data_IF_720476922204
#
_entry.id   IF_720476922204
#
_cell.length_a   1.000
_cell.length_b   1.000
_cell.length_c   1.000
_cell.angle_alpha   90.00
_cell.angle_beta   90.00
_cell.angle_gamma   90.00
#
_symmetry.space_group_name_H-M   'P 1'
#
loop_
_entity.id
_entity.type
_entity.pdbx_description
1 polymer ?
#
# COMPACT_ATOMS: atom_id res chain seq x y z
N UNK A 1 5.42 -10.54 29.32
CA UNK A 1 6.10 -11.62 28.44
C UNK A 1 7.31 -12.49 29.03
N UNK A 2 8.02 -11.58 29.08
CA UNK A 2 9.76 -12.17 30.36
C UNK A 2 9.10 -12.60 31.67
N UNK A 3 8.04 -11.60 32.34
CA UNK A 3 7.67 -12.60 33.70
C UNK A 3 6.81 -13.75 33.56
N UNK A 4 6.32 -14.49 32.34
CA UNK A 4 5.64 -14.76 32.63
C UNK A 4 6.22 -16.28 31.46
N UNK A 5 6.98 -16.24 30.76
CA UNK A 5 7.97 -17.28 30.22
C UNK A 5 9.20 -15.89 30.02
N UNK A 6 10.46 -16.41 30.39
CA UNK A 6 11.93 -15.87 29.27
C UNK A 6 11.84 -16.30 28.07
N UNK A 7 12.39 -15.33 27.26
CA UNK A 7 12.51 -15.87 25.80
C UNK A 7 10.93 -16.10 24.98
N UNK A 8 10.28 -15.50 25.66
CA UNK A 8 8.76 -15.32 24.75
C UNK A 8 8.98 -14.75 23.54
N UNK A 9 8.29 -14.68 22.41
CA UNK A 9 8.20 -14.13 21.35
C UNK A 9 7.06 -13.05 21.79
N UNK A 10 7.79 -11.59 21.53
CA UNK A 10 6.68 -10.55 21.66
C UNK A 10 6.72 -9.67 20.16
N UNK A 11 5.97 -9.18 20.08
CA UNK A 11 6.29 -7.62 18.92
C UNK A 11 5.26 -6.68 19.76
N UNK A 12 6.53 -5.60 19.17
CA UNK A 12 6.50 -4.43 19.67
C UNK A 12 5.46 -3.74 18.79
N UNK A 13 4.40 -3.09 19.37
CA UNK A 13 3.22 -2.72 18.76
C UNK A 13 2.29 -1.73 19.31
N UNK A 14 1.96 -1.16 19.07
CA UNK A 14 0.90 0.02 19.68
C UNK A 14 0.13 0.77 18.63
N UNK A 15 -1.04 1.78 19.15
CA UNK A 15 -1.83 2.97 18.18
C UNK A 15 -1.38 4.14 19.19
N UNK A 16 0.03 4.70 18.87
CA UNK A 16 0.35 6.02 19.65
C UNK A 16 -0.68 6.67 18.37
N UNK A 17 -1.86 7.90 18.74
CA UNK A 17 -2.65 8.64 17.60
C UNK A 17 -2.66 9.89 18.67
N UNK A 18 -2.60 10.84 17.60
CA UNK A 18 -2.92 12.45 17.87
C UNK A 18 -4.42 12.28 18.32
N UNK A 19 -4.78 13.45 18.75
CA UNK A 19 -5.93 14.11 19.24
C UNK A 19 -6.56 14.97 18.57
N UNK A 20 -7.65 15.19 18.07
CA UNK A 20 -8.39 16.51 17.44
C UNK A 20 -9.08 17.18 18.62
N UNK A 21 -8.92 18.60 19.09
CA UNK A 21 -9.50 19.26 20.29
C UNK A 21 -10.95 19.70 19.76
N UNK A 22 -10.73 20.06 18.03
CA UNK A 22 -12.33 20.80 17.43
C UNK A 22 -13.47 19.42 17.76
N UNK A 23 -13.27 18.63 17.70
CA UNK A 23 -14.17 17.25 17.30
C UNK A 23 -13.74 16.41 18.83
N UNK A 24 -13.38 16.42 19.54
CA UNK A 24 -13.05 15.46 20.84
C UNK A 24 -12.98 13.84 19.98
N UNK A 25 -11.83 14.01 19.22
CA UNK A 25 -12.01 12.42 18.22
C UNK A 25 -10.41 11.56 18.26
N UNK A 26 -10.30 11.02 18.17
CA UNK A 26 -8.72 10.44 17.38
C UNK A 26 -8.46 10.70 16.20
N UNK A 27 -7.36 11.10 15.79
CA UNK A 27 -6.93 10.73 14.59
C UNK A 27 -6.30 9.79 13.68
N UNK A 28 -6.28 8.69 13.47
CA UNK A 28 -5.76 7.55 12.70
C UNK A 28 -5.66 7.82 11.80
N UNK A 29 -5.97 8.18 10.61
CA UNK A 29 -5.53 8.39 9.64
C UNK A 29 -4.84 9.68 9.36
N UNK A 30 -4.10 10.48 10.66
CA UNK A 30 -3.50 11.99 10.57
C UNK A 30 -2.41 11.35 9.93
N UNK A 31 -1.31 12.29 9.44
CA UNK A 31 -0.34 12.23 9.29
C UNK A 31 0.76 12.19 10.47
N UNK A 32 0.31 13.10 11.32
CA UNK A 32 1.16 12.95 12.73
C UNK A 32 0.97 11.70 13.30
N UNK A 33 -0.03 10.92 13.37
CA UNK A 33 -0.28 9.54 13.84
C UNK A 33 0.60 8.73 12.73
N UNK A 34 0.94 8.60 11.70
CA UNK A 34 1.92 8.20 10.78
C UNK A 34 3.48 8.42 11.39
N UNK A 35 3.51 9.26 11.14
CA UNK A 35 5.07 9.85 12.02
C UNK A 35 5.23 8.96 13.30
N UNK A 36 4.48 9.28 14.22
CA UNK A 36 4.60 8.41 15.34
C UNK A 36 4.92 6.77 15.35
N UNK A 37 3.67 6.35 14.15
CA UNK A 37 3.87 4.89 14.11
C UNK A 37 5.19 4.82 13.42
N UNK A 38 5.60 5.31 12.42
CA UNK A 38 7.53 4.93 12.10
C UNK A 38 8.28 5.08 12.97
N UNK A 39 8.38 6.26 13.98
CA UNK A 39 9.15 6.54 15.39
C UNK A 39 9.09 5.69 16.12
N UNK A 40 7.78 4.69 17.08
CA UNK A 40 7.59 3.58 17.37
C UNK A 40 8.01 2.80 16.64
N UNK A 41 8.37 2.01 15.36
CA UNK A 41 8.71 1.35 14.87
C UNK A 41 10.37 1.16 15.29
N UNK A 42 11.05 2.15 14.78
CA UNK A 42 12.23 2.20 14.76
C UNK A 42 12.96 2.43 16.40
N UNK A 43 11.91 2.38 17.29
CA UNK A 43 12.29 2.26 18.90
C UNK A 43 12.26 0.67 18.83
N UNK A 44 11.15 -0.21 18.33
CA UNK A 44 11.05 -1.73 18.42
C UNK A 44 12.01 -2.48 17.85
N UNK A 45 12.37 -1.20 16.49
CA UNK A 45 14.11 -1.87 15.67
C UNK A 45 15.49 -2.26 16.84
N UNK A 46 15.33 -0.86 17.35
CA UNK A 46 16.40 -0.87 18.18
C UNK A 46 16.78 -1.79 19.55
N UNK A 47 15.33 -2.30 19.90
CA UNK A 47 15.61 -3.46 20.81
C UNK A 47 15.69 -4.76 19.95
N UNK A 48 15.66 -4.79 18.53
CA UNK A 48 15.67 -6.11 17.83
C UNK A 48 14.35 -6.64 18.30
N UNK A 49 13.08 -5.88 17.75
CA UNK A 49 11.55 -6.60 17.84
C UNK A 49 11.07 -6.18 16.90
N UNK A 50 10.70 -7.23 16.44
CA UNK A 50 9.20 -7.10 15.43
C UNK A 50 8.14 -6.16 15.41
N UNK A 51 7.51 -5.27 14.85
CA UNK A 51 6.64 -3.92 14.79
C UNK A 51 5.81 -4.28 14.16
N UNK A 52 4.69 -3.59 14.74
CA UNK A 52 3.31 -3.97 14.27
C UNK A 52 2.80 -2.26 14.64
N UNK A 53 1.71 -1.78 13.65
CA UNK A 53 1.26 -0.76 13.71
C UNK A 53 0.14 -0.29 12.62
N UNK A 54 -0.94 0.10 13.08
CA UNK A 54 -2.35 0.38 12.70
C UNK A 54 -2.07 1.78 11.74
N UNK A 55 -1.82 1.32 10.64
CA UNK A 55 -1.47 2.23 9.46
C UNK A 55 -2.44 2.18 8.25
N UNK A 56 -2.95 1.07 7.60
CA UNK A 56 -4.50 0.81 7.06
C UNK A 56 -5.57 1.38 6.91
N UNK A 57 -5.62 1.94 7.78
CA UNK A 57 -7.17 2.84 8.64
C UNK A 57 -7.51 4.26 7.82
N UNK A 58 -8.55 4.42 7.78
CA UNK A 58 -8.61 5.94 7.29
C UNK A 58 -9.85 6.46 8.22
N UNK A 59 -10.09 7.51 8.89
CA UNK A 59 -10.89 8.33 9.43
C UNK A 59 -11.94 8.67 8.58
N UNK A 60 -11.91 8.88 7.40
CA UNK A 60 -13.29 8.93 6.72
C UNK A 60 -14.68 7.78 6.90
N UNK A 61 -15.66 8.49 6.61
CA UNK A 61 -17.12 7.39 6.53
C UNK A 61 -17.44 6.95 5.31
N UNK A 62 -17.20 7.48 4.39
CA UNK A 62 -17.31 6.60 3.20
C UNK A 62 -16.03 6.22 2.57
N UNK A 63 -16.04 5.50 1.32
CA UNK A 63 -14.92 5.31 0.51
C UNK A 63 -14.84 5.83 -0.11
N UNK A 64 -13.62 7.26 -0.02
CA UNK A 64 -13.63 8.10 -1.15
C UNK A 64 -12.47 8.91 -1.34
N UNK A 65 -11.65 10.22 -1.57
CA UNK A 65 -10.44 10.47 -2.02
C UNK A 65 -9.62 10.45 -0.11
N UNK A 66 -10.48 10.66 0.87
CA UNK A 66 -9.86 10.85 1.93
C UNK A 66 -9.47 9.38 2.39
N UNK A 67 -10.55 8.57 2.21
CA UNK A 67 -9.97 6.90 2.50
C UNK A 67 -8.44 6.35 1.88
N UNK A 68 -8.64 6.84 0.53
CA UNK A 68 -7.76 6.88 -0.41
C UNK A 68 -6.43 7.18 -0.29
N UNK A 69 -6.11 8.49 0.02
CA UNK A 69 -5.09 9.16 0.62
C UNK A 69 -4.19 8.60 2.03
N UNK A 70 -5.09 8.42 3.05
CA UNK A 70 -5.12 8.20 4.45
C UNK A 70 -4.22 7.00 4.39
N UNK A 71 -5.08 5.53 4.09
CA UNK A 71 -4.75 4.38 4.09
C UNK A 71 -3.55 3.81 3.15
N UNK A 72 -3.34 4.90 1.82
CA UNK A 72 -2.48 4.66 0.77
C UNK A 72 -1.17 5.46 1.71
N UNK A 73 -0.86 6.63 1.91
CA UNK A 73 0.07 7.37 2.79
C UNK A 73 0.49 6.22 3.93
N UNK A 74 -0.28 5.65 4.89
CA UNK A 74 0.06 4.55 5.52
C UNK A 74 1.05 3.64 5.31
N UNK A 75 0.60 3.06 4.45
CA UNK A 75 0.63 1.18 4.27
C UNK A 75 1.72 1.68 3.81
N UNK A 76 2.21 2.98 2.94
CA UNK A 76 3.22 2.77 2.03
C UNK A 76 4.15 3.02 3.07
N UNK A 77 3.96 4.43 3.85
CA UNK A 77 5.15 4.46 4.82
C UNK A 77 5.46 3.35 6.23
N UNK A 78 4.89 2.82 6.48
CA UNK A 78 4.53 1.54 7.37
C UNK A 78 6.07 0.54 6.49
N UNK A 79 5.59 0.39 5.16
CA UNK A 79 6.59 -0.68 4.94
C UNK A 79 7.86 0.13 4.21
N UNK A 80 8.04 1.20 4.13
CA UNK A 80 9.33 1.84 4.13
C UNK A 80 9.71 2.17 5.18
N UNK A 81 9.06 2.56 6.51
CA UNK A 81 9.81 1.72 7.98
C UNK A 81 10.06 0.49 7.90
N UNK A 82 10.23 -0.36 7.20
CA UNK A 82 9.95 -1.34 7.40
C UNK A 82 9.29 -2.17 8.96
N UNK A 83 8.13 -1.93 8.69
CA UNK A 83 7.02 -2.23 10.04
C UNK A 83 6.86 -3.50 9.25
N UNK A 84 6.30 -4.56 10.34
CA UNK A 84 6.30 -6.05 9.98
C UNK A 84 5.10 -6.45 10.30
N UNK A 85 4.13 -5.59 10.62
CA UNK A 85 2.93 -6.00 10.84
C UNK A 85 1.96 -4.79 10.42
N UNK A 86 1.28 -4.31 9.32
CA UNK A 86 0.20 -3.32 9.37
C UNK A 86 -0.93 -3.65 9.42
N UNK A 87 -1.92 -3.06 10.45
CA UNK A 87 -3.27 -3.61 10.45
C UNK A 87 -4.19 -2.36 9.92
N UNK A 88 -5.15 -2.80 10.12
CA UNK A 88 -6.47 -1.93 9.71
C UNK A 88 -6.53 -1.90 7.79
N UNK A 89 -6.14 -2.13 6.91
CA UNK A 89 -7.07 -2.45 6.00
C UNK A 89 -8.40 -2.96 6.15
N UNK A 90 -9.02 -2.14 5.36
CA UNK A 90 -10.57 -2.09 5.46
C UNK A 90 -11.28 -1.72 6.26
N UNK A 91 -10.83 -0.44 7.09
CA UNK A 91 -11.79 0.10 8.89
C UNK A 91 -11.50 1.44 7.91
N UNK A 92 -12.38 1.95 8.51
CA UNK A 92 -13.68 3.32 8.12
C UNK A 92 -13.28 3.98 9.65
N UNK A 93 -13.68 5.11 9.86
CA UNK A 93 -14.49 5.84 10.75
C UNK A 93 -13.95 5.76 12.32
N UNK A 94 -12.31 5.84 12.50
CA UNK A 94 -11.54 5.74 13.34
C UNK A 94 -11.71 4.33 13.94
N UNK A 95 -11.43 3.18 13.11
CA UNK A 95 -11.86 1.87 13.14
C UNK A 95 -13.29 1.21 13.94
N UNK A 96 -14.17 2.10 13.74
CA UNK A 96 -15.84 1.91 14.33
C UNK A 96 -16.20 0.76 13.44
N UNK A 97 -15.97 0.83 12.29
CA UNK A 97 -16.75 0.31 11.08
C UNK A 97 -15.62 -0.35 9.89
N UNK A 98 -15.70 -1.60 9.44
CA UNK A 98 -15.26 -1.88 8.02
C UNK A 98 -16.11 -2.30 7.00
N UNK A 99 -15.12 -1.65 5.70
CA UNK A 99 -16.29 -2.29 4.33
C UNK A 99 -15.29 -3.15 3.65
N UNK A 100 -15.87 -3.90 3.26
CA UNK A 100 -15.34 -4.89 2.07
C UNK A 100 -14.88 -4.37 0.64
N UNK A 101 -15.50 -3.05 0.38
CA UNK A 101 -15.01 -2.49 -0.80
C UNK A 101 -13.72 -1.85 -0.47
N UNK A 102 -13.77 -1.70 0.74
CA UNK A 102 -12.63 -0.59 1.38
C UNK A 102 -11.55 -1.83 1.89
N UNK A 103 -11.49 -3.10 1.57
CA UNK A 103 -10.50 -4.04 2.39
C UNK A 103 -10.20 -4.34 0.75
N UNK A 104 -10.71 -4.15 -0.38
CA UNK A 104 -10.42 -4.72 -1.67
C UNK A 104 -9.58 -3.95 -2.18
N UNK A 105 -9.43 -2.48 -1.81
CA UNK A 105 -9.01 -1.53 -2.58
C UNK A 105 -7.71 -1.24 -1.99
N UNK A 106 -7.39 -1.46 -0.19
CA UNK A 106 -6.36 -1.49 0.69
C UNK A 106 -5.49 -3.17 0.22
N UNK A 107 -5.93 -3.86 0.08
CA UNK A 107 -5.62 -5.39 -0.33
C UNK A 107 -4.71 -4.56 -1.96
N UNK A 108 -5.24 -3.83 -2.93
CA UNK A 108 -4.35 -3.55 -3.97
C UNK A 108 -3.65 -2.64 -3.67
N UNK A 109 -3.65 -1.54 -2.59
CA UNK A 109 -2.71 -0.76 -1.63
C UNK A 109 -1.58 -1.31 -1.15
N UNK A 110 -1.95 -2.59 -0.66
CA UNK A 110 -0.54 -3.44 -0.02
C UNK A 110 0.17 -4.06 -0.91
N UNK A 111 -0.28 -4.65 -2.35
CA UNK A 111 0.40 -5.12 -3.40
C UNK A 111 1.55 -4.30 -4.01
N UNK A 112 0.95 -2.72 -3.91
CA UNK A 112 1.93 -1.61 -4.73
C UNK A 112 2.94 -1.68 -3.90
N UNK A 113 2.42 -1.57 -1.91
CA UNK A 113 3.29 -1.20 -1.02
C UNK A 113 4.37 -2.14 -0.99
N UNK A 114 4.01 -3.26 -1.15
CA UNK A 114 4.81 -4.76 -1.14
C UNK A 114 5.72 -4.70 -2.34
N UNK A 115 5.35 -4.58 -3.61
CA UNK A 115 5.96 -4.25 -4.99
C UNK A 115 7.02 -2.98 -4.86
N UNK A 116 6.62 -1.96 -4.15
CA UNK A 116 7.72 -0.53 -3.24
C UNK A 116 9.19 -0.99 -3.25
N UNK A 117 8.80 -1.71 -2.19
CA UNK A 117 9.81 -2.22 -1.07
C UNK A 117 10.74 -3.12 -1.55
N UNK A 118 10.40 -3.84 -2.97
CA UNK A 118 11.15 -4.89 -3.54
C UNK A 118 12.26 -4.55 -4.32
N UNK A 119 12.21 -2.49 -4.83
CA UNK A 119 12.92 -2.24 -5.34
C UNK A 119 12.80 -2.36 -6.98
N UNK A 120 13.72 -1.67 -7.11
CA UNK A 120 14.49 -2.21 -8.62
C UNK A 120 15.56 -2.82 -8.79
N UNK A 121 15.23 -3.58 -9.83
CA UNK A 121 16.51 -4.56 -9.85
C UNK A 121 17.72 -3.91 -10.75
N UNK A 122 18.86 -3.62 -11.04
CA UNK A 122 19.89 -2.99 -12.07
C UNK A 122 20.77 -4.07 -12.07
N UNK A 123 21.02 -4.66 -13.29
CA UNK A 123 21.97 -5.65 -13.86
C UNK A 123 22.00 -5.29 -15.13
N UNK A 124 23.02 -6.15 -16.04
CA UNK A 124 23.46 -6.31 -17.49
C UNK A 124 22.21 -7.01 -18.19
N UNK A 125 21.38 -7.18 -17.43
CA UNK A 125 19.86 -7.70 -18.07
C UNK A 125 18.69 -7.09 -18.48
N UNK A 126 18.43 -5.86 -16.76
CA UNK A 126 17.51 -4.72 -16.71
C UNK A 126 18.46 -3.46 -17.24
N UNK A 127 19.39 -3.21 -17.60
CA UNK A 127 19.74 -1.85 -18.50
C UNK A 127 19.38 -2.13 -19.89
N UNK A 128 19.74 -3.29 -20.40
CA UNK A 128 19.30 -3.58 -21.81
C UNK A 128 19.78 -3.34 -22.48
N UNK A 129 21.20 -2.22 -22.58
CA UNK A 129 22.07 -1.76 -23.05
C UNK A 129 22.10 -2.60 -24.85
N UNK A 130 22.33 -3.52 -24.94
CA UNK A 130 22.47 -4.05 -26.11
C UNK A 130 21.15 -4.29 -27.04
N UNK A 131 20.54 -4.41 -26.37
CA UNK A 131 18.62 -4.45 -26.87
C UNK A 131 18.79 -2.74 -27.40
N UNK A 132 18.96 -1.59 -26.50
CA UNK A 132 18.51 -0.06 -26.65
C UNK A 132 19.93 -0.16 -28.12
N UNK A 133 20.64 -0.57 -28.10
CA UNK A 133 21.81 -0.72 -29.47
C UNK A 133 21.31 -1.45 -30.80
N UNK A 134 20.36 -2.16 -30.56
CA UNK A 134 20.16 -3.09 -31.60
C UNK A 134 18.57 -2.51 -32.54
N UNK A 135 17.87 -1.64 -31.24
CA UNK A 135 16.30 -1.43 -32.10
C UNK A 135 16.71 0.32 -32.19
N UNK A 136 17.83 0.92 -31.67
CA UNK A 136 17.77 2.40 -32.43
C UNK A 136 17.14 3.30 -31.53
N UNK A 137 17.23 4.69 -32.55
CA UNK A 137 16.58 5.78 -32.48
C UNK A 137 14.72 5.45 -32.96
N UNK A 138 13.87 5.91 -32.43
CA UNK A 138 12.46 5.86 -32.94
C UNK A 138 12.29 4.17 -33.32
N UNK A 139 12.92 3.15 -32.98
CA UNK A 139 12.84 1.89 -33.22
C UNK A 139 11.76 1.45 -32.03
N UNK A 140 11.27 0.27 -31.83
CA UNK A 140 9.41 0.16 -31.00
C UNK A 140 10.34 -0.83 -30.46
N UNK A 141 9.93 -0.93 -29.17
CA UNK A 141 10.30 -2.38 -27.97
C UNK A 141 9.08 -3.21 -27.92
N UNK A 142 8.01 -3.25 -28.05
CA UNK A 142 6.95 -3.71 -27.69
C UNK A 142 7.03 -5.31 -28.45
N UNK A 143 7.39 -5.72 -29.43
CA UNK A 143 7.63 -7.21 -29.87
C UNK A 143 8.93 -7.90 -28.93
N UNK A 144 9.91 -7.09 -28.38
CA UNK A 144 10.95 -7.61 -28.07
C UNK A 144 10.58 -8.20 -27.08
N UNK A 145 11.41 -9.91 -26.66
CA UNK A 145 11.59 -10.52 -25.97
C UNK A 145 11.64 -10.27 -24.16
N UNK A 146 12.88 -9.40 -24.49
CA UNK A 146 12.63 -8.44 -23.28
C UNK A 146 11.70 -8.29 -22.60
N UNK A 147 11.04 -7.05 -22.80
CA UNK A 147 10.33 -5.79 -23.05
C UNK A 147 8.97 -7.07 -22.41
N UNK A 148 8.23 -8.09 -23.32
CA UNK A 148 7.65 -8.92 -22.94
C UNK A 148 7.87 -9.88 -21.66
N UNK A 149 9.27 -9.93 -21.37
CA UNK A 149 8.98 -10.88 -19.98
C UNK A 149 9.48 -10.04 -18.98
N UNK A 150 10.26 -8.79 -19.24
CA UNK A 150 10.31 -7.59 -17.88
C UNK A 150 8.75 -7.11 -17.19
N UNK A 151 7.82 -7.17 -18.29
CA UNK A 151 6.74 -5.82 -18.31
C UNK A 151 6.07 -7.21 -17.27
N UNK A 152 5.95 -8.55 -17.14
CA UNK A 152 5.43 -9.27 -16.53
C UNK A 152 6.36 -9.73 -15.09
N UNK A 153 7.13 -9.43 -14.95
CA UNK A 153 8.32 -9.63 -13.74
C UNK A 153 8.16 -8.47 -12.71
N UNK A 154 8.66 -7.48 -13.49
CA UNK A 154 8.68 -5.82 -12.69
C UNK A 154 7.60 -5.34 -12.52
N UNK A 155 6.39 -5.39 -13.21
CA UNK A 155 5.24 -4.47 -13.16
C UNK A 155 4.37 -4.71 -12.09
N UNK A 156 3.77 -4.16 -11.13
CA UNK A 156 2.63 -4.72 -10.41
C UNK A 156 1.68 -4.53 -11.15
N UNK A 157 1.05 -5.46 -11.60
CA UNK A 157 -0.31 -5.95 -12.15
C UNK A 157 -1.48 -5.90 -11.12
N UNK A 158 -2.11 -4.84 -11.16
CA UNK A 158 -3.66 -4.98 -9.87
C UNK A 158 -4.29 -5.57 -11.03
N UNK A 159 -5.49 -6.01 -10.30
CA UNK A 159 -7.11 -6.69 -10.54
C UNK A 159 -7.38 -5.43 -10.93
N UNK A 160 -8.37 -6.05 -11.82
CA UNK A 160 -9.48 -5.39 -12.59
C UNK A 160 -10.27 -4.02 -12.05
N UNK A 161 -10.13 -4.35 -10.45
CA UNK A 161 -9.88 -2.96 -9.21
C UNK A 161 -9.53 -1.72 -9.65
N UNK A 162 -8.56 -1.79 -10.50
CA UNK A 162 -7.87 0.02 -11.06
C UNK A 162 -7.74 -0.33 -12.19
N UNK A 163 -8.66 0.85 -12.68
CA UNK A 163 -8.67 1.00 -13.91
C UNK A 163 -7.24 1.52 -14.79
N UNK A 164 -7.17 1.36 -16.19
CA UNK A 164 -5.88 1.47 -17.11
C UNK A 164 -6.61 1.71 -18.10
N UNK A 165 -7.22 2.02 -18.57
CA UNK A 165 -8.21 1.61 -19.84
C UNK A 165 -8.31 3.49 -20.23
N UNK A 166 -8.44 3.36 -21.60
CA UNK A 166 -8.00 4.79 -22.51
C UNK A 166 -10.11 5.54 -21.58
N UNK A 167 -9.86 6.44 -21.60
CA UNK A 167 -11.48 7.19 -21.51
C UNK A 167 -12.34 6.73 -22.28
N UNK A 168 -12.54 6.19 -23.52
CA UNK A 168 -13.30 5.64 -24.12
C UNK A 168 -13.79 4.34 -24.04
N UNK A 169 -12.87 3.65 -23.49
CA UNK A 169 -12.79 2.41 -23.29
C UNK A 169 -14.02 2.07 -21.55
N UNK A 170 -13.10 3.09 -21.07
CA UNK A 170 -13.99 3.27 -19.55
C UNK A 170 -15.22 3.46 -19.57
N UNK A 171 -15.68 4.62 -20.61
CA UNK A 171 -17.14 5.24 -20.96
C UNK A 171 -18.10 3.77 -21.42
N UNK A 172 -17.35 3.10 -22.53
CA UNK A 172 -18.19 2.21 -22.91
C UNK A 172 -18.52 0.90 -22.44
N UNK A 173 -17.70 0.82 -21.12
CA UNK A 173 -17.69 -0.48 -19.89
C UNK A 173 -18.54 0.01 -18.57
N UNK A 174 -18.88 1.46 -18.78
CA UNK A 174 -20.52 1.67 -18.02
C UNK A 174 -19.72 2.93 -17.04
N UNK A 175 -18.27 3.23 -17.18
CA UNK A 175 -18.14 4.50 -16.46
C UNK A 175 -18.05 4.05 -14.60
N UNK A 176 -17.81 3.17 -14.51
CA UNK A 176 -17.74 2.73 -13.62
C UNK A 176 -16.57 3.44 -12.24
N UNK A 177 -16.47 3.59 -10.89
CA UNK A 177 -15.50 4.27 -10.01
C UNK A 177 -15.28 3.04 -9.63
N UNK A 178 -14.10 3.70 -8.15
CA UNK A 178 -13.26 2.21 -7.93
C UNK A 178 -14.24 1.06 -6.95
N UNK A 179 -15.10 2.15 -5.98
CA UNK A 179 -16.03 1.03 -5.34
C UNK A 179 -17.35 0.78 -5.87
N UNK A 180 -17.87 0.63 -7.17
CA UNK A 180 -18.85 0.13 -7.85
C UNK A 180 -17.99 -1.05 -8.62
N UNK A 181 -16.48 -1.01 -8.91
CA UNK A 181 -15.68 -2.18 -9.61
C UNK A 181 -15.40 -2.96 -7.96
N UNK A 182 -15.93 -2.51 -6.82
CA UNK A 182 -14.95 -2.86 -6.12
C UNK A 182 -16.98 -4.31 -5.43
N UNK A 183 -17.73 -3.73 -5.19
CA UNK A 183 -19.27 -4.19 -5.26
C UNK A 183 -19.09 -5.18 -6.35
N UNK A 184 -19.03 -4.84 -7.94
CA UNK A 184 -18.72 -6.29 -8.45
C UNK A 184 -18.36 -7.23 -8.13
N UNK A 185 -17.52 -7.20 -7.05
CA UNK A 185 -16.08 -8.52 -6.25
C UNK A 185 -16.62 -9.25 -5.64
N UNK A 186 -17.37 -8.51 -4.58
CA UNK A 186 -18.14 -8.54 -3.33
C UNK A 186 -19.10 -9.43 -3.52
#
# INVERSE_FOLDING_TARGET
AQLAKPGAPVIYGGSPTTFDQRYCTSRLGAIETMMLGCSYAQIGKYYGLPTHMYLGVSDAKVVDAQCGFESGLGIVLGALAGINVISGPGMLGFENCQSLEKLLIDNTLCGMALRLIDGVTVDNITMATNLIEKVGPGGTYLAEKHTLEWTRKDQFLPSDLVDRQTFKAWQAAGSKDIVDRAKDIV
#
